data_IF_971990236856
#
_entry.id   IF_971990236856
#
_cell.length_a   1.000
_cell.length_b   1.000
_cell.length_c   1.000
_cell.angle_alpha   90.00
_cell.angle_beta   90.00
_cell.angle_gamma   90.00
#
_symmetry.space_group_name_H-M   'P 1'
#
loop_
_entity.id
_entity.type
_entity.pdbx_description
1 polymer ?
#
# COMPACT_ATOMS: atom_id res chain seq x y z
N UNK A 1 -10.37 19.12 23.63
CA UNK A 1 -9.45 18.47 23.04
C UNK A 1 -10.26 17.30 22.57
N UNK A 2 -9.73 16.87 21.53
CA UNK A 2 -10.78 15.81 20.43
C UNK A 2 -9.76 14.83 19.69
N UNK A 3 -10.22 13.73 20.44
CA UNK A 3 -9.78 12.42 20.16
C UNK A 3 -10.07 11.71 19.18
N UNK A 4 -9.18 11.35 18.49
CA UNK A 4 -9.09 10.11 17.01
C UNK A 4 -8.58 8.73 17.45
N UNK A 5 -9.45 7.93 16.81
CA UNK A 5 -8.86 6.69 17.11
C UNK A 5 -8.76 5.97 15.41
N UNK A 6 -7.85 5.63 14.62
CA UNK A 6 -7.09 5.51 13.57
C UNK A 6 -6.99 3.80 13.70
N UNK A 7 -7.84 3.46 12.48
CA UNK A 7 -7.33 1.68 12.46
C UNK A 7 -7.50 1.36 10.82
N UNK A 8 -6.31 0.72 10.52
CA UNK A 8 -5.98 -0.73 9.59
C UNK A 8 -5.99 -2.23 10.07
N UNK A 9 -6.76 -2.31 9.03
CA UNK A 9 -6.89 -4.45 9.61
C UNK A 9 -7.51 -4.87 7.97
N UNK A 10 -7.80 -6.09 8.27
CA UNK A 10 -8.75 -7.26 7.81
C UNK A 10 -8.14 -7.58 6.35
N UNK A 11 -6.34 -7.14 5.94
CA UNK A 11 -5.99 -7.22 4.51
C UNK A 11 -4.25 -7.39 5.22
N UNK A 12 -3.41 -7.03 5.65
CA UNK A 12 -2.10 -7.63 6.31
C UNK A 12 -1.83 -6.16 6.61
N UNK A 13 -1.05 -6.52 8.46
CA UNK A 13 -0.15 -5.34 8.77
C UNK A 13 -0.83 -4.04 9.83
N UNK A 14 -2.07 -4.66 9.91
CA UNK A 14 -3.28 -4.47 11.28
C UNK A 14 -2.51 -3.32 12.29
N UNK A 15 -2.77 -2.55 12.47
CA UNK A 15 -2.46 -1.26 13.04
C UNK A 15 -3.39 -0.09 13.97
N UNK A 16 -3.35 0.50 15.12
CA UNK A 16 -3.63 1.23 15.64
C UNK A 16 -2.78 2.69 16.02
N UNK A 17 -4.17 3.73 16.04
CA UNK A 17 -2.91 5.25 16.31
C UNK A 17 -4.10 5.80 17.23
N UNK A 18 -3.58 6.87 18.14
CA UNK A 18 -4.22 7.79 18.89
C UNK A 18 -3.70 9.01 18.64
N UNK A 19 -4.83 10.29 18.00
CA UNK A 19 -4.49 11.36 17.82
C UNK A 19 -5.35 12.20 19.36
N UNK A 20 -4.47 13.09 19.38
CA UNK A 20 -5.24 13.89 20.09
C UNK A 20 -4.60 15.41 20.19
N UNK A 21 -5.94 15.86 19.57
CA UNK A 21 -5.58 17.90 19.00
C UNK A 21 -4.54 17.79 18.04
N UNK A 22 -4.64 16.84 17.17
CA UNK A 22 -3.08 17.18 15.95
C UNK A 22 -1.96 16.44 16.75
N UNK A 23 -1.51 15.92 17.58
CA UNK A 23 -0.57 15.10 18.27
C UNK A 23 -0.68 13.61 18.27
N UNK A 24 -0.06 12.79 17.47
CA UNK A 24 0.20 11.39 17.65
C UNK A 24 0.71 11.14 18.90
N UNK A 25 -0.19 10.32 19.56
CA UNK A 25 0.02 10.16 20.93
C UNK A 25 0.59 8.23 21.02
N UNK A 26 -0.12 7.75 20.52
CA UNK A 26 0.60 6.72 20.37
C UNK A 26 0.02 5.94 18.81
N UNK A 27 1.28 5.14 18.42
CA UNK A 27 0.50 4.31 17.26
C UNK A 27 1.44 2.74 16.96
N UNK A 28 1.14 1.84 17.08
CA UNK A 28 1.34 0.40 16.85
C UNK A 28 0.54 -1.01 16.20
N UNK A 29 1.80 -1.95 15.60
CA UNK A 29 0.89 -2.47 14.79
C UNK A 29 0.51 -3.76 15.70
N UNK A 30 -0.32 -4.61 15.36
CA UNK A 30 -0.84 -5.56 15.81
C UNK A 30 0.21 -6.76 15.82
N UNK A 31 1.16 -6.65 15.43
CA UNK A 31 1.96 -8.02 14.90
C UNK A 31 2.70 -7.85 15.98
N UNK A 32 3.34 -6.53 16.79
CA UNK A 32 4.10 -6.44 17.94
C UNK A 32 3.91 -7.11 18.80
N UNK A 33 2.33 -7.55 19.37
CA UNK A 33 2.10 -8.17 20.46
C UNK A 33 1.59 -9.60 20.04
N UNK A 34 1.12 -10.04 18.69
CA UNK A 34 0.67 -10.65 18.57
C UNK A 34 2.13 -12.11 17.76
N UNK A 35 2.96 -11.84 17.55
CA UNK A 35 4.66 -12.44 17.23
C UNK A 35 4.26 -13.14 15.75
N UNK A 36 2.78 -12.35 14.85
CA UNK A 36 2.38 -13.13 14.15
C UNK A 36 2.73 -11.90 12.27
N UNK A 37 3.73 -11.92 12.31
CA UNK A 37 4.46 -11.38 11.02
C UNK A 37 2.89 -11.01 9.97
N UNK A 38 3.16 -9.71 9.54
CA UNK A 38 1.81 -9.11 8.69
C UNK A 38 0.25 -9.59 9.09
N UNK A 39 -0.02 -9.97 10.96
CA UNK A 39 -1.06 -9.93 11.39
C UNK A 39 -2.28 -9.06 10.13
N UNK A 40 -3.36 -9.72 9.71
CA UNK A 40 -4.82 -9.06 9.30
C UNK A 40 -5.73 -9.20 10.42
N UNK A 41 -5.53 -9.43 11.34
CA UNK A 41 -6.99 -9.88 12.38
C UNK A 41 -7.24 -7.84 12.74
N UNK A 42 -8.28 -8.04 13.78
CA UNK A 42 -8.70 -7.01 14.22
C UNK A 42 -7.47 -6.28 15.20
N UNK A 43 -7.17 -4.97 15.28
CA UNK A 43 -5.67 -4.88 15.85
C UNK A 43 -6.23 -4.61 17.20
N UNK A 44 -6.88 -5.72 18.12
CA UNK A 44 -7.23 -5.51 19.40
C UNK A 44 -6.50 -5.65 20.54
N UNK A 45 -4.75 -5.27 20.43
CA UNK A 45 -4.04 -5.58 21.51
C UNK A 45 -3.40 -4.02 21.07
N UNK A 46 -3.19 -3.70 19.48
CA UNK A 46 -2.94 -2.73 19.29
C UNK A 46 -3.73 -1.38 20.12
N UNK A 47 -5.36 -1.49 19.75
CA UNK A 47 -5.80 -0.39 20.06
C UNK A 47 -5.76 -0.08 21.82
N UNK A 48 -5.54 -1.54 22.77
CA UNK A 48 -5.80 -1.75 24.01
C UNK A 48 -4.42 -0.77 24.38
N UNK A 49 -3.39 -0.91 23.43
CA UNK A 49 -2.26 -0.17 24.07
C UNK A 49 -1.95 1.18 23.74
N UNK A 50 -2.95 1.44 22.95
CA UNK A 50 -2.65 2.82 22.45
C UNK A 50 -3.67 3.39 23.11
N UNK A 51 -5.06 2.98 23.85
CA UNK A 51 -5.90 3.46 24.86
C UNK A 51 -5.11 3.74 26.33
N UNK A 52 -4.25 2.42 26.56
CA UNK A 52 -3.75 2.76 28.11
C UNK A 52 -2.42 3.75 28.08
N UNK A 53 -2.08 3.77 26.76
CA UNK A 53 -0.69 4.81 26.64
C UNK A 53 -1.41 6.30 26.48
N UNK A 54 -2.35 6.44 25.83
CA UNK A 54 -3.39 7.84 26.19
C UNK A 54 -4.37 7.83 27.47
N UNK A 55 -3.81 6.78 28.37
CA UNK A 55 -4.47 6.75 29.54
C UNK A 55 -6.05 7.51 29.51
N UNK A 56 -6.67 6.79 28.16
CA UNK A 56 -8.53 6.36 28.02
C UNK A 56 -8.89 6.03 28.01
N UNK A 57 -10.68 5.55 27.91
CA UNK A 57 -11.06 4.80 27.67
C UNK A 57 -11.52 4.97 26.11
N UNK A 58 -12.17 3.79 25.62
CA UNK A 58 -12.93 4.09 24.36
C UNK A 58 -13.58 4.56 23.55
N UNK A 59 -15.08 5.06 24.97
CA UNK A 59 -16.11 5.87 25.26
C UNK A 59 -15.80 7.59 25.24
N UNK A 60 -14.35 7.57 25.40
CA UNK A 60 -13.56 8.95 25.35
C UNK A 60 -13.42 9.61 23.73
N UNK A 61 -13.49 8.68 23.10
CA UNK A 61 -12.72 8.43 21.37
C UNK A 61 -13.91 9.69 21.05
N UNK A 62 -13.77 10.76 20.23
CA UNK A 62 -14.63 11.06 19.48
C UNK A 62 -14.95 10.47 17.95
N UNK A 63 -14.39 10.35 17.77
CA UNK A 63 -14.20 9.51 15.92
C UNK A 63 -13.38 8.47 15.94
N UNK A 64 -13.69 7.37 15.08
CA UNK A 64 -12.98 6.05 14.96
C UNK A 64 -12.85 6.27 13.18
N UNK A 65 -11.88 6.10 12.75
CA UNK A 65 -11.49 6.19 11.36
C UNK A 65 -10.71 4.99 11.08
N UNK A 66 -11.13 4.10 9.91
CA UNK A 66 -11.12 2.94 9.25
C UNK A 66 -10.27 3.70 7.82
N UNK A 67 -8.35 3.04 7.55
CA UNK A 67 -7.76 3.61 6.50
C UNK A 67 -8.63 3.93 5.12
N UNK A 68 -9.43 2.67 4.59
CA UNK A 68 -9.85 2.67 3.14
C UNK A 68 -11.50 2.52 3.16
N UNK A 69 -12.07 2.73 1.76
CA UNK A 69 -13.27 2.81 1.42
C UNK A 69 -13.93 1.57 1.12
N UNK A 70 -14.43 0.65 1.72
CA UNK A 70 -14.66 -0.72 1.82
C UNK A 70 -15.68 -0.94 0.55
N UNK A 71 -16.55 0.20 0.11
CA UNK A 71 -17.36 -0.09 -0.84
C UNK A 71 -16.76 0.26 -2.26
N UNK A 72 -16.19 1.23 -2.17
CA UNK A 72 -15.13 1.64 -3.59
C UNK A 72 -14.21 0.77 -4.09
N UNK A 73 -13.75 -0.53 -2.59
CA UNK A 73 -12.75 -0.99 -3.10
C UNK A 73 -13.80 -2.57 -3.61
N UNK A 74 -14.74 -2.75 -2.89
CA UNK A 74 -15.89 -3.55 -3.31
C UNK A 74 -16.54 -3.57 -5.20
N UNK A 75 -16.80 -2.44 -5.51
CA UNK A 75 -17.18 -1.65 -6.70
C UNK A 75 -15.86 -1.99 -7.81
N UNK A 76 -14.59 -1.62 -7.38
CA UNK A 76 -13.63 -1.66 -8.18
C UNK A 76 -13.64 -3.34 -8.53
N UNK A 77 -13.43 -4.01 -7.75
CA UNK A 77 -13.38 -5.65 -7.76
C UNK A 77 -14.85 -6.23 -8.79
N UNK A 78 -16.37 -5.58 -8.84
CA UNK A 78 -17.41 -6.03 -9.72
C UNK A 78 -16.98 -5.24 -10.90
N UNK A 79 -16.57 -4.25 -11.10
CA UNK A 79 -16.18 -3.97 -12.61
C UNK A 79 -14.74 -4.08 -13.03
N UNK A 80 -13.77 -4.71 -12.38
CA UNK A 80 -12.80 -5.56 -12.83
C UNK A 80 -13.39 -6.75 -13.57
N UNK A 81 -14.01 -7.44 -12.70
CA UNK A 81 -14.58 -8.89 -12.89
C UNK A 81 -15.44 -8.89 -14.71
N UNK A 82 -16.27 -7.62 -14.37
CA UNK A 82 -17.17 -7.37 -16.02
C UNK A 82 -15.95 -7.31 -16.95
N UNK A 83 -15.43 -6.21 -16.86
CA UNK A 83 -14.46 -5.59 -18.07
C UNK A 83 -13.36 -7.07 -18.15
N UNK A 84 -13.07 -7.76 -17.50
CA UNK A 84 -11.95 -9.00 -17.95
C UNK A 84 -13.02 -10.26 -18.60
N UNK A 85 -14.44 -10.09 -18.68
CA UNK A 85 -15.34 -11.62 -18.75
C UNK A 85 -15.00 -11.68 -20.07
N UNK A 86 -15.08 -13.11 -20.02
CA UNK A 86 -15.55 -14.22 -19.21
C UNK A 86 -14.41 -14.37 -18.43
N UNK A 87 -13.63 -14.08 -18.59
CA UNK A 87 -11.77 -14.30 -17.82
C UNK A 87 -12.43 -14.42 -15.91
N UNK A 88 -11.81 -15.27 -15.42
CA UNK A 88 -12.00 -15.10 -14.16
C UNK A 88 -13.39 -15.36 -13.34
N UNK A 89 -14.39 -16.08 -14.09
CA UNK A 89 -15.34 -16.66 -13.72
C UNK A 89 -15.46 -17.15 -12.77
N UNK A 90 -14.54 -18.30 -12.46
CA UNK A 90 -14.10 -19.01 -11.41
C UNK A 90 -13.61 -18.64 -9.91
N UNK A 91 -12.65 -17.73 -10.22
CA UNK A 91 -12.33 -16.63 -9.16
C UNK A 91 -13.87 -15.81 -8.40
N UNK A 92 -14.24 -15.27 -9.19
CA UNK A 92 -15.59 -14.44 -8.75
C UNK A 92 -16.39 -15.33 -7.75
N UNK A 93 -17.09 -16.24 -8.53
CA UNK A 93 -17.41 -17.07 -7.86
C UNK A 93 -16.92 -17.73 -6.79
N UNK A 94 -16.06 -17.87 -6.53
CA UNK A 94 -15.22 -18.13 -4.81
C UNK A 94 -15.29 -17.13 -4.18
N UNK A 95 -14.80 -15.86 -4.85
CA UNK A 95 -14.63 -14.67 -4.02
C UNK A 95 -15.63 -13.77 -3.41
N UNK A 96 -16.54 -13.70 -4.59
CA UNK A 96 -18.02 -13.29 -4.12
C UNK A 96 -18.77 -13.23 -2.89
N UNK A 97 -18.63 -14.21 -2.59
CA UNK A 97 -19.78 -14.75 -1.11
C UNK A 97 -18.89 -14.06 -0.14
N UNK A 98 -17.42 -13.86 -0.02
CA UNK A 98 -16.73 -13.66 1.34
C UNK A 98 -16.85 -12.40 1.12
N UNK A 99 -16.86 -11.73 0.01
CA UNK A 99 -16.61 -10.29 0.58
C UNK A 99 -17.98 -9.52 0.15
N UNK A 100 -19.41 -9.90 -0.32
CA UNK A 100 -20.37 -9.32 0.13
C UNK A 100 -20.60 -9.36 1.74
N UNK A 101 -20.38 -10.66 2.26
CA UNK A 101 -20.22 -10.34 3.58
C UNK A 101 -18.82 -9.35 4.48
N UNK A 102 -18.14 -9.47 4.17
CA UNK A 102 -16.66 -8.58 4.34
C UNK A 102 -17.13 -6.89 4.36
N UNK A 103 -17.13 -6.81 2.95
CA UNK A 103 -16.88 -5.27 2.79
C UNK A 103 -18.41 -4.79 2.95
N UNK A 104 -19.75 -5.39 2.87
CA UNK A 104 -20.94 -4.84 2.75
C UNK A 104 -21.23 -4.36 4.28
N UNK A 105 -20.61 -5.28 5.16
CA UNK A 105 -21.34 -5.06 6.30
C UNK A 105 -19.85 -5.16 7.25
N UNK A 106 -18.86 -4.03 6.61
CA UNK A 106 -17.37 -3.83 7.49
C UNK A 106 -17.71 -2.67 8.19
N UNK A 107 -18.60 -1.88 8.68
CA UNK A 107 -18.90 -0.67 9.06
C UNK A 107 -19.21 -1.77 10.61
N UNK A 108 -20.39 -2.53 10.39
CA UNK A 108 -20.92 -3.84 11.55
C UNK A 108 -19.81 -4.56 12.52
N UNK A 109 -18.93 -4.87 11.41
CA UNK A 109 -18.22 -5.92 12.10
C UNK A 109 -17.06 -4.93 12.99
N UNK A 110 -16.49 -3.49 12.46
CA UNK A 110 -15.74 -2.74 13.43
C UNK A 110 -16.26 -2.76 14.93
N UNK A 111 -17.61 -1.93 14.16
CA UNK A 111 -18.75 -1.85 15.77
C UNK A 111 -18.73 -3.24 16.40
N UNK A 112 -18.93 -4.32 16.62
CA UNK A 112 -18.60 -5.40 17.04
C UNK A 112 -17.21 -5.87 17.72
N UNK A 113 -16.61 -5.55 16.87
CA UNK A 113 -14.93 -5.48 17.38
C UNK A 113 -14.83 -4.55 18.50
N UNK A 114 -15.01 -3.16 18.88
CA UNK A 114 -15.01 -1.94 19.20
C UNK A 114 -15.83 -2.77 20.41
N UNK A 115 -16.84 -3.11 20.26
CA UNK A 115 -17.42 -3.72 22.07
C UNK A 115 -17.08 -4.41 22.49
N UNK A 116 -16.07 -4.86 22.34
CA UNK A 116 -15.21 -6.13 23.06
C UNK A 116 -14.08 -5.22 23.88
N UNK A 117 -14.00 -4.07 23.72
CA UNK A 117 -13.08 -2.93 24.60
C UNK A 117 -13.72 -2.94 25.06
N UNK A 118 -15.26 -2.22 25.07
CA UNK A 118 -16.40 -1.37 25.80
C UNK A 118 -17.30 -1.95 25.82
N UNK A 119 -18.20 -2.53 26.42
CA UNK A 119 -19.74 -3.27 26.22
C UNK A 119 -20.58 -2.15 26.37
N UNK A 120 -20.26 -0.95 27.09
CA UNK A 120 -21.16 0.13 26.76
C UNK A 120 -20.98 1.23 25.52
N UNK A 121 -19.88 0.91 24.38
CA UNK A 121 -19.40 1.63 23.25
C UNK A 121 -20.90 1.19 22.50
N UNK A 122 -21.57 2.47 22.33
CA UNK A 122 -23.17 2.35 21.81
C UNK A 122 -23.14 3.02 20.14
N UNK A 123 -22.27 3.91 20.07
CA UNK A 123 -22.32 5.12 18.90
C UNK A 123 -21.52 4.54 17.87
N UNK A 124 -22.33 3.90 16.92
CA UNK A 124 -21.74 3.39 15.35
C UNK A 124 -21.45 4.77 14.60
N UNK A 125 -22.10 5.90 15.00
CA UNK A 125 -21.97 7.24 14.13
C UNK A 125 -20.67 7.84 14.08
N UNK A 126 -19.89 7.14 15.19
CA UNK A 126 -18.32 7.59 14.88
C UNK A 126 -17.09 7.12 14.81
N UNK A 127 -17.93 6.42 13.86
CA UNK A 127 -17.01 4.69 12.74
C UNK A 127 -16.69 5.91 10.97
N UNK A 128 -16.33 6.47 10.78
CA UNK A 128 -15.97 6.89 9.02
C UNK A 128 -14.20 6.51 8.63
N UNK A 129 -14.75 6.36 7.54
CA UNK A 129 -13.78 5.69 6.33
C UNK A 129 -13.28 6.81 5.63
N UNK A 130 -12.14 6.63 5.40
CA UNK A 130 -10.83 7.29 4.62
C UNK A 130 -10.82 6.87 3.19
N UNK A 131 -10.42 7.48 2.48
CA UNK A 131 -9.59 6.94 1.43
C UNK A 131 -8.06 6.46 1.17
N UNK A 132 -8.01 5.17 0.74
CA UNK A 132 -6.43 4.25 1.11
C UNK A 132 -5.35 5.36 0.73
N UNK A 133 -5.52 6.04 -0.23
CA UNK A 133 -4.17 6.87 -0.63
C UNK A 133 -4.40 7.97 -0.31
N UNK A 134 -4.69 8.20 0.36
CA UNK A 134 -5.26 9.52 1.77
C UNK A 134 -4.58 9.71 2.77
N UNK A 135 -4.66 7.95 3.25
CA UNK A 135 -4.55 7.63 4.07
C UNK A 135 -2.58 7.65 4.53
N UNK A 136 -2.28 6.99 3.23
CA UNK A 136 -0.92 6.72 2.87
C UNK A 136 -0.47 7.96 2.68
N UNK A 137 -1.04 9.21 2.21
CA UNK A 137 -0.22 10.21 1.89
C UNK A 137 -0.04 11.13 3.10
N UNK A 138 -1.35 11.15 4.11
CA UNK A 138 -1.28 11.82 4.89
C UNK A 138 -0.14 11.41 6.04
N UNK A 139 -0.48 10.28 6.59
CA UNK A 139 0.70 9.28 7.27
C UNK A 139 2.69 9.69 6.77
N UNK A 140 2.28 9.87 5.60
CA UNK A 140 3.72 10.96 5.36
C UNK A 140 3.90 12.06 5.51
N UNK A 141 2.93 12.64 5.02
CA UNK A 141 3.43 14.35 4.79
C UNK A 141 3.56 14.86 6.74
N UNK A 142 2.26 14.85 7.34
CA UNK A 142 1.81 15.74 8.41
C UNK A 142 2.62 15.06 9.56
N UNK A 143 3.68 13.97 9.47
CA UNK A 143 4.63 13.91 10.62
C UNK A 143 5.73 14.25 10.34
N UNK A 144 6.34 14.43 8.85
CA UNK A 144 7.05 14.73 8.70
C UNK A 144 7.88 16.14 8.67
N UNK A 145 9.02 16.49 8.86
CA UNK A 145 8.98 18.27 9.36
C UNK A 145 9.00 19.35 8.41
N UNK A 146 8.12 18.87 7.16
CA UNK A 146 8.13 20.17 6.21
C UNK A 146 6.75 20.34 6.06
N UNK A 147 6.70 21.96 5.94
CA UNK A 147 5.50 22.84 5.79
C UNK A 147 5.11 22.89 4.28
N UNK A 148 6.06 22.47 3.40
CA UNK A 148 5.31 21.79 2.14
C UNK A 148 6.26 20.81 0.77
N UNK A 149 5.91 20.10 0.66
CA UNK A 149 6.09 18.76 0.21
C UNK A 149 5.25 18.20 -1.07
N UNK A 150 6.21 17.38 -2.09
CA UNK A 150 5.69 16.25 -3.18
C UNK A 150 5.11 15.12 -1.61
N UNK A 151 3.87 14.43 -2.22
CA UNK A 151 3.93 13.24 -1.55
C UNK A 151 3.70 12.13 -2.48
N UNK A 152 4.55 11.21 -2.63
CA UNK A 152 4.23 10.32 -3.85
C UNK A 152 3.84 9.22 -3.06
N UNK A 153 2.68 8.33 -3.27
CA UNK A 153 2.47 7.64 -2.88
C UNK A 153 2.40 6.00 -3.89
N UNK A 154 2.89 4.93 -3.58
CA UNK A 154 3.03 4.25 -5.00
C UNK A 154 3.10 2.78 -3.80
N UNK A 155 1.77 1.83 -4.67
CA UNK A 155 1.55 0.75 -3.67
C UNK A 155 1.02 0.09 -4.57
N UNK A 156 0.08 -1.34 -3.58
CA UNK A 156 -0.31 -2.44 -4.70
C UNK A 156 -2.03 -2.15 -5.09
N UNK A 157 -2.64 -1.65 -4.40
CA UNK A 157 -3.85 -1.15 -4.82
C UNK A 157 -4.65 -0.60 -3.87
N UNK A 158 -5.24 0.30 -3.38
CA UNK A 158 -5.90 0.82 -2.73
C UNK A 158 -7.73 0.56 -3.39
N UNK A 159 -8.01 1.97 -3.59
CA UNK A 159 -9.65 1.55 -4.37
C UNK A 159 -9.44 0.88 -5.41
N UNK A 160 -9.26 2.16 -6.21
CA UNK A 160 -8.39 2.02 -7.96
C UNK A 160 -7.16 2.97 -7.93
N UNK A 161 -6.84 3.92 -6.94
CA UNK A 161 -5.88 4.30 -7.46
C UNK A 161 -4.52 3.63 -7.14
N UNK A 162 -3.19 3.43 -7.52
CA UNK A 162 -1.89 2.56 -7.15
C UNK A 162 -0.89 2.91 -7.11
N UNK A 163 -0.93 4.28 -7.34
CA UNK A 163 -0.28 5.55 -7.63
C UNK A 163 -0.69 6.78 -7.41
N UNK A 164 -0.30 7.54 -6.03
CA UNK A 164 -1.00 9.24 -6.11
C UNK A 164 -0.03 10.32 -6.12
N UNK A 165 0.11 11.13 -6.34
CA UNK A 165 0.63 12.44 -6.21
C UNK A 165 0.20 13.24 -5.62
N UNK A 166 0.53 14.29 -3.80
CA UNK A 166 -0.13 14.52 -3.56
C UNK A 166 0.55 15.74 -3.14
N UNK A 167 0.16 17.24 -3.09
CA UNK A 167 1.14 18.42 -2.65
C UNK A 167 0.15 18.60 -0.88
N UNK A 168 1.12 18.59 -0.39
CA UNK A 168 1.04 19.13 0.86
C UNK A 168 1.64 19.87 1.55
N UNK A 169 1.01 21.08 2.23
CA UNK A 169 1.17 22.01 2.66
C UNK A 169 0.42 22.69 3.83
N UNK A 170 1.45 23.21 4.62
CA UNK A 170 1.07 23.36 6.11
C UNK A 170 -0.89 22.07 6.54
N UNK A 171 -1.77 22.42 6.88
CA UNK A 171 -2.80 21.32 7.10
C UNK A 171 -3.43 20.98 5.73
N UNK A 172 -3.11 21.47 4.49
CA UNK A 172 -3.83 20.92 3.22
C UNK A 172 -2.93 19.76 2.99
N UNK A 173 -3.77 19.06 2.24
CA UNK A 173 -3.23 18.18 1.23
C UNK A 173 -3.76 17.58 0.20
N UNK A 174 -3.67 18.03 -1.11
CA UNK A 174 -4.23 18.14 -2.31
C UNK A 174 -3.76 16.79 -3.54
N UNK A 175 -4.95 15.61 -3.44
CA UNK A 175 -4.06 14.47 -4.45
C UNK A 175 -4.30 15.43 -6.07
N UNK A 176 -3.56 15.13 -6.64
CA UNK A 176 -3.42 15.93 -8.17
C UNK A 176 -3.23 14.84 -8.99
N UNK A 177 -3.03 13.87 -8.75
CA UNK A 177 -2.43 12.56 -10.44
C UNK A 177 -2.83 11.49 -9.65
N UNK A 178 -2.82 10.37 -10.56
CA UNK A 178 -3.23 9.33 -10.17
C UNK A 178 -2.94 8.09 -11.52
N UNK A 179 -2.30 7.09 -11.14
CA UNK A 179 -2.16 6.14 -11.80
C UNK A 179 -3.25 4.70 -10.93
N UNK A 180 -4.31 4.35 -11.79
CA UNK A 180 -5.32 3.40 -11.80
C UNK A 180 -4.80 2.12 -11.81
N UNK A 181 -5.60 1.09 -11.19
CA UNK A 181 -5.58 -0.07 -11.33
C UNK A 181 -6.24 -0.65 -12.42
N UNK A 182 -5.97 -1.38 -13.49
CA UNK A 182 -4.62 -2.83 -13.41
C UNK A 182 -3.16 -2.08 -13.07
N UNK A 183 -2.99 -1.09 -13.60
CA UNK A 183 -1.85 -0.73 -13.45
C UNK A 183 -0.86 -0.53 -12.40
N UNK A 184 -0.29 -0.55 -11.58
CA UNK A 184 0.71 -0.76 -10.65
C UNK A 184 2.00 -1.05 -10.37
N UNK A 185 3.09 -0.31 -10.23
CA UNK A 185 4.67 -0.84 -9.67
C UNK A 185 4.25 -1.77 -8.42
N UNK A 186 3.61 -1.85 -7.48
CA UNK A 186 3.23 -2.71 -6.58
C UNK A 186 3.11 -4.09 -6.75
N UNK A 187 2.35 -3.73 -7.48
CA UNK A 187 1.69 -5.18 -7.68
C UNK A 187 2.60 -5.95 -9.35
N UNK A 188 3.38 -5.34 -9.93
CA UNK A 188 4.28 -5.67 -11.03
C UNK A 188 5.68 -6.03 -10.23
N UNK A 189 5.98 -5.64 -8.97
CA UNK A 189 6.65 -6.04 -8.18
C UNK A 189 6.51 -7.19 -7.39
N UNK A 190 5.85 -7.34 -6.70
CA UNK A 190 4.83 -8.56 -6.33
C UNK A 190 4.40 -9.75 -7.47
N UNK A 191 4.32 -9.69 -8.57
CA UNK A 191 4.11 -10.38 -9.77
C UNK A 191 5.78 -10.98 -9.71
N UNK A 192 6.32 -10.52 -9.63
CA UNK A 192 7.87 -10.82 -9.56
C UNK A 192 8.34 -11.74 -8.50
N UNK A 193 8.24 -11.36 -7.39
CA UNK A 193 8.20 -11.78 -5.92
C UNK A 193 7.30 -13.33 -5.84
N UNK A 194 6.00 -13.05 -7.02
CA UNK A 194 5.50 -14.60 -6.90
C UNK A 194 6.49 -15.89 -7.96
N UNK A 195 6.30 -14.89 -8.98
CA UNK A 195 7.43 -15.76 -9.67
C UNK A 195 8.30 -16.20 -9.72
N UNK A 196 9.33 -15.32 -8.57
CA UNK A 196 10.74 -15.79 -7.82
C UNK A 196 10.45 -17.11 -6.93
N UNK A 197 9.13 -17.33 -6.39
CA UNK A 197 8.78 -18.14 -5.34
C UNK A 197 8.74 -17.58 -3.64
N UNK A 198 8.25 -15.99 -3.86
CA UNK A 198 8.28 -15.92 -2.43
C UNK A 198 6.44 -15.74 -2.34
N UNK A 199 6.69 -15.19 -1.22
CA UNK A 199 4.95 -15.28 -0.81
C UNK A 199 4.73 -13.49 -1.23
N UNK A 200 3.80 -13.24 -1.71
CA UNK A 200 3.51 -11.96 -2.00
C UNK A 200 2.91 -11.44 -0.94
N UNK A 201 2.96 -9.95 -0.81
CA UNK A 201 2.94 -8.92 1.00
C UNK A 201 3.82 -9.27 1.70
N UNK A 202 4.64 -9.97 1.50
CA UNK A 202 5.31 -10.27 2.54
C UNK A 202 7.24 -10.88 2.20
N UNK A 203 6.87 -10.81 0.58
CA UNK A 203 8.56 -11.31 0.19
C UNK A 203 9.20 -10.54 -0.48
N UNK A 204 8.54 -9.23 -0.86
CA UNK A 204 8.78 -8.52 -2.07
C UNK A 204 10.63 -7.55 -1.03
N UNK A 205 10.59 -7.60 0.49
CA UNK A 205 11.90 -7.79 0.57
C UNK A 205 12.88 -8.76 0.30
N UNK A 206 12.49 -9.70 0.31
CA UNK A 206 13.61 -10.81 -0.06
C UNK A 206 13.73 -10.85 -1.57
N UNK A 207 13.17 -10.26 -2.44
CA UNK A 207 12.89 -10.21 -3.94
C UNK A 207 14.01 -9.17 -3.57
N UNK A 208 13.70 -8.01 -3.08
CA UNK A 208 14.44 -7.00 -3.21
C UNK A 208 16.47 -7.02 -2.58
N UNK A 209 16.23 -7.59 -1.81
CA UNK A 209 17.54 -8.84 -0.83
C UNK A 209 18.34 -9.56 -1.64
N UNK A 210 17.43 -10.24 -2.97
CA UNK A 210 18.15 -11.23 -3.90
C UNK A 210 18.79 -10.10 -4.94
N UNK A 211 18.05 -8.91 -4.99
CA UNK A 211 18.71 -8.47 -6.29
C UNK A 211 20.46 -8.19 -6.52
N UNK A 212 20.77 -7.77 -5.48
CA UNK A 212 22.30 -8.11 -5.44
C UNK A 212 22.81 -9.24 -5.88
N UNK A 213 22.61 -10.13 -6.26
CA UNK A 213 23.26 -11.66 -6.34
C UNK A 213 22.90 -11.80 -7.75
N UNK A 214 22.26 -10.83 -8.49
CA UNK A 214 22.13 -10.75 -9.75
C UNK A 214 23.08 -9.72 -10.76
N UNK A 215 22.45 -9.73 -12.02
CA UNK A 215 22.59 -9.16 -13.10
C UNK A 215 21.55 -8.85 -14.06
N UNK A 216 20.54 -7.64 -14.34
CA UNK A 216 19.90 -7.12 -14.76
C UNK A 216 19.99 -7.60 -16.09
N UNK A 217 19.76 -8.70 -16.79
CA UNK A 217 19.94 -9.10 -17.92
C UNK A 217 18.69 -9.45 -18.69
N UNK A 218 17.02 -9.00 -17.83
CA UNK A 218 16.34 -9.40 -18.10
C UNK A 218 15.52 -7.68 -18.42
N UNK A 219 16.02 -6.85 -18.02
CA UNK A 219 15.55 -5.52 -17.95
C UNK A 219 15.14 -4.97 -19.67
N UNK A 220 15.67 -5.31 -20.51
CA UNK A 220 15.36 -5.16 -22.19
C UNK A 220 13.99 -6.32 -22.39
N UNK A 221 13.85 -7.37 -22.17
CA UNK A 221 12.53 -7.94 -21.99
C UNK A 221 11.37 -7.56 -21.39
N UNK A 222 11.76 -6.89 -19.79
CA UNK A 222 10.48 -6.49 -18.46
C UNK A 222 10.21 -4.82 -19.67
N UNK A 223 11.08 -4.31 -20.37
CA UNK A 223 10.33 -2.78 -20.89
C UNK A 223 9.94 -2.98 -22.19
N UNK A 224 10.41 -4.10 -23.05
CA UNK A 224 9.46 -4.54 -24.46
C UNK A 224 8.17 -5.01 -24.24
N UNK A 225 8.36 -5.94 -23.04
CA UNK A 225 7.00 -6.60 -23.23
C UNK A 225 5.76 -6.51 -21.89
N UNK A 226 6.07 -6.25 -20.94
CA UNK A 226 5.45 -6.24 -19.80
C UNK A 226 5.00 -5.06 -19.01
N UNK A 227 5.95 -4.06 -19.67
CA UNK A 227 5.50 -2.33 -19.12
C UNK A 227 5.81 -1.22 -20.56
N UNK A 228 5.09 -0.40 -20.83
CA UNK A 228 5.50 0.97 -21.57
C UNK A 228 5.23 1.86 -20.76
N UNK A 229 6.94 2.68 -20.14
CA UNK A 229 7.09 3.60 -19.12
C UNK A 229 7.00 5.07 -20.00
N UNK A 230 6.50 6.10 -19.86
CA UNK A 230 6.08 7.40 -20.34
C UNK A 230 7.70 8.22 -20.22
N UNK A 231 8.09 9.16 -20.63
CA UNK A 231 8.76 10.05 -20.39
C UNK A 231 8.89 10.89 -18.56
N UNK A 232 7.90 10.99 -18.18
CA UNK A 232 7.41 11.46 -17.01
C UNK A 232 7.43 10.49 -15.50
N UNK A 233 7.58 9.22 -16.44
CA UNK A 233 7.83 8.05 -15.70
C UNK A 233 6.40 7.44 -15.27
N UNK A 234 5.25 7.96 -15.77
CA UNK A 234 3.64 7.08 -15.75
C UNK A 234 3.97 6.10 -16.71
N UNK A 235 3.65 4.81 -16.30
CA UNK A 235 3.42 3.61 -16.82
C UNK A 235 1.99 2.68 -17.31
N UNK A 236 2.13 1.82 -18.18
CA UNK A 236 0.87 0.91 -18.43
C UNK A 236 1.51 -0.14 -18.12
N UNK A 237 0.83 -1.60 -17.69
CA UNK A 237 1.28 -2.64 -17.83
C UNK A 237 0.75 -3.31 -18.55
N UNK A 238 0.98 -4.37 -19.41
CA UNK A 238 0.64 -5.44 -20.52
C UNK A 238 -0.08 -5.88 -19.90
N UNK A 239 -1.64 -6.21 -19.54
CA UNK A 239 -2.48 -7.25 -19.02
C UNK A 239 -2.37 -8.62 -19.57
N UNK A 240 -1.68 -8.95 -20.43
CA UNK A 240 -1.77 -10.29 -20.88
C UNK A 240 -0.92 -11.40 -20.31
N UNK A 241 0.14 -10.82 -19.75
CA UNK A 241 1.66 -11.79 -19.25
C UNK A 241 0.72 -11.97 -17.28
N UNK A 242 0.08 -11.18 -17.04
CA UNK A 242 -0.47 -10.95 -15.57
C UNK A 242 -1.80 -11.72 -15.21
N UNK A 243 -2.09 -12.20 -14.15
CA UNK A 243 -3.38 -12.90 -14.02
C UNK A 243 -3.91 -12.22 -12.83
N UNK A 244 -3.20 -11.31 -12.01
CA UNK A 244 -3.93 -10.52 -10.81
C UNK A 244 -5.09 -10.33 -10.49
N UNK A 245 -5.80 -9.27 -11.67
CA UNK A 245 -6.70 -8.87 -12.07
C UNK A 245 -8.09 -9.96 -11.62
N UNK A 246 -8.03 -10.89 -12.20
CA UNK A 246 -9.30 -11.99 -12.27
C UNK A 246 -8.83 -13.34 -12.01
N UNK A 247 -7.61 -13.53 -11.69
CA UNK A 247 -6.87 -15.05 -11.30
C UNK A 247 -6.34 -15.20 -10.31
N UNK A 248 -6.13 -16.56 -9.99
CA UNK A 248 -5.96 -17.23 -8.44
C UNK A 248 -3.93 -16.87 -8.35
N UNK A 249 -3.30 -16.81 -9.31
CA UNK A 249 -1.89 -16.29 -9.50
C UNK A 249 -1.80 -15.05 -9.97
N UNK A 250 -0.45 -14.73 -9.85
CA UNK A 250 0.36 -13.21 -10.44
C UNK A 250 0.69 -13.21 -11.73
N UNK A 251 1.04 -14.49 -12.32
CA UNK A 251 1.35 -14.81 -13.76
C UNK A 251 0.62 -15.36 -13.81
N UNK A 252 0.90 -15.96 -15.59
CA UNK A 252 0.84 -16.79 -16.40
C UNK A 252 1.92 -17.35 -17.13
N UNK A 253 0.94 -18.20 -18.26
CA UNK A 253 1.68 -19.36 -19.13
C UNK A 253 2.65 -18.20 -19.92
N UNK A 254 1.90 -16.95 -20.86
CA UNK A 254 2.73 -15.32 -21.49
C UNK A 254 4.00 -15.31 -21.09
N UNK A 255 3.93 -14.81 -19.17
CA UNK A 255 5.12 -14.48 -18.59
C UNK A 255 6.48 -15.77 -18.43
N UNK A 256 5.84 -16.91 -18.27
CA UNK A 256 6.72 -18.09 -18.24
C UNK A 256 7.74 -18.11 -19.54
N UNK A 257 6.83 -17.98 -20.64
CA UNK A 257 7.17 -18.17 -22.39
C UNK A 257 8.34 -16.82 -22.21
N UNK A 258 7.72 -15.93 -21.68
CA UNK A 258 8.68 -14.75 -21.99
C UNK A 258 10.11 -15.40 -21.23
N UNK A 259 10.18 -15.73 -20.30
CA UNK A 259 11.10 -15.56 -19.36
C UNK A 259 12.27 -16.97 -19.25
N UNK A 260 11.48 -18.10 -19.96
CA UNK A 260 11.92 -19.38 -20.49
C UNK A 260 11.69 -20.38 -19.51
N UNK A 261 10.98 -20.14 -18.34
CA UNK A 261 10.68 -21.10 -17.16
C UNK A 261 9.56 -20.75 -16.44
N UNK A 262 8.84 -21.34 -15.42
CA UNK A 262 7.86 -21.48 -14.65
C UNK A 262 8.29 -20.74 -13.45
N UNK A 263 6.97 -19.96 -12.83
CA UNK A 263 6.85 -19.52 -11.46
C UNK A 263 7.60 -20.47 -10.51
N UNK A 264 8.58 -20.16 -10.06
CA UNK A 264 9.42 -21.27 -8.87
C UNK A 264 8.59 -21.63 -7.97
N UNK A 265 8.53 -23.03 -7.45
CA UNK A 265 7.95 -23.84 -6.49
C UNK A 265 8.69 -24.19 -5.52
N UNK A 266 8.88 -23.07 -4.66
CA UNK A 266 9.99 -22.66 -3.34
C UNK A 266 9.50 -24.04 -1.98
N UNK A 267 9.00 -24.80 -2.44
CA UNK A 267 8.65 -26.46 -1.43
C UNK A 267 9.51 -27.46 -2.45
N UNK A 268 9.89 -26.93 -3.97
CA UNK A 268 10.58 -28.33 -4.40
C UNK A 268 11.91 -27.87 -5.46
N UNK A 269 12.15 -26.36 -5.44
CA UNK A 269 13.52 -26.08 -6.08
C UNK A 269 14.01 -24.80 -5.50
N UNK A 270 15.27 -25.04 -5.45
CA UNK A 270 16.31 -23.91 -5.02
C UNK A 270 16.27 -22.86 -5.54
N UNK A 271 16.86 -21.87 -4.93
CA UNK A 271 16.73 -20.45 -5.74
C UNK A 271 17.82 -20.60 -6.85
N UNK A 272 18.45 -20.10 -8.13
CA UNK A 272 19.30 -20.26 -8.97
C UNK A 272 19.63 -19.09 -9.49
N UNK A 273 20.98 -18.64 -10.40
CA UNK A 273 21.28 -17.35 -10.94
C UNK A 273 20.49 -17.03 -11.82
N UNK A 274 19.56 -17.84 -12.39
CA UNK A 274 18.26 -17.22 -12.65
C UNK A 274 17.55 -15.91 -12.30
N UNK A 275 17.08 -16.76 -11.16
CA UNK A 275 16.07 -15.95 -10.02
C UNK A 275 16.87 -14.63 -9.71
N UNK A 276 18.15 -14.96 -9.71
CA UNK A 276 18.85 -13.64 -9.15
C UNK A 276 19.07 -12.70 -10.13
N UNK A 277 19.28 -12.80 -11.62
CA UNK A 277 19.08 -11.98 -12.43
C UNK A 277 17.35 -12.11 -12.67
N UNK A 278 16.67 -12.31 -12.57
CA UNK A 278 15.18 -11.85 -12.34
C UNK A 278 15.10 -10.83 -11.37
N UNK A 279 15.74 -10.74 -10.39
CA UNK A 279 15.47 -10.17 -9.17
C UNK A 279 15.89 -8.88 -9.25
N UNK A 280 17.45 -8.61 -9.60
CA UNK A 280 18.12 -7.90 -10.61
C UNK A 280 17.08 -6.67 -11.31
N UNK A 281 16.80 -7.12 -12.12
CA UNK A 281 16.32 -6.96 -13.44
C UNK A 281 15.19 -5.93 -13.29
N UNK A 282 13.63 -6.57 -12.42
CA UNK A 282 12.99 -6.04 -11.96
C UNK A 282 12.87 -5.06 -11.08
N UNK A 283 14.12 -5.37 -10.32
CA UNK A 283 14.94 -3.61 -9.13
C UNK A 283 15.41 -2.94 -9.91
N UNK A 284 15.91 -2.90 -10.84
CA UNK A 284 16.65 -1.71 -11.85
C UNK A 284 15.32 -0.95 -12.41
N UNK A 285 14.03 -2.29 -13.11
CA UNK A 285 13.13 -1.44 -13.78
C UNK A 285 12.32 -0.56 -12.38
N UNK A 286 12.11 -0.82 -11.41
CA UNK A 286 11.37 -0.49 -9.97
C UNK A 286 12.20 1.12 -10.43
N UNK A 287 13.71 1.13 -9.87
CA UNK A 287 14.51 2.32 -9.60
C UNK A 287 14.70 3.31 -10.86
N UNK A 288 14.36 2.88 -12.09
CA UNK A 288 14.62 3.80 -13.23
C UNK A 288 13.19 4.33 -13.35
N UNK A 289 11.70 3.69 -13.01
CA UNK A 289 10.14 4.06 -12.85
C UNK A 289 10.33 5.41 -11.28
N UNK A 290 10.71 5.03 -10.56
CA UNK A 290 10.92 5.73 -9.04
C UNK A 290 11.40 6.74 -9.50
N UNK A 291 12.86 6.92 -10.14
CA UNK A 291 13.47 8.08 -10.73
C UNK A 291 13.10 9.27 -11.53
N UNK A 292 12.22 8.62 -12.25
CA UNK A 292 11.64 9.11 -13.88
C UNK A 292 10.35 10.13 -13.43
N UNK A 293 9.65 9.09 -12.12
CA UNK A 293 8.70 10.11 -11.40
C UNK A 293 8.57 11.44 -10.74
N UNK A 294 10.43 10.76 -9.67
CA UNK A 294 10.50 12.20 -9.23
C UNK A 294 10.90 13.30 -10.20
N UNK A 295 11.77 13.20 -11.17
CA UNK A 295 12.70 14.12 -11.76
C UNK A 295 11.12 14.63 -12.72
N UNK A 296 10.70 13.94 -13.08
CA UNK A 296 9.14 15.10 -13.50
C UNK A 296 8.09 15.62 -12.67
N UNK A 297 8.24 15.30 -11.51
CA UNK A 297 7.10 15.97 -10.33
C UNK A 297 8.30 17.20 -9.73
N UNK A 298 9.27 17.04 -9.43
CA UNK A 298 10.50 18.17 -9.18
C UNK A 298 10.22 19.02 -9.97
N UNK A 299 10.48 18.82 -11.86
CA UNK A 299 10.43 19.67 -12.69
C UNK A 299 8.97 20.65 -12.91
N UNK A 300 7.76 19.64 -12.66
CA UNK A 300 6.46 20.26 -12.72
C UNK A 300 6.06 21.13 -11.44
N UNK A 301 6.66 20.85 -10.25
CA UNK A 301 6.00 21.81 -8.92
C UNK A 301 7.18 22.26 -8.69
N UNK A 302 8.24 21.99 -8.69
CA UNK A 302 8.88 22.98 -8.38
C UNK A 302 9.54 23.40 -6.66
N UNK A 303 8.46 22.12 -6.30
CA UNK A 303 9.34 21.63 -4.46
C UNK A 303 10.04 21.13 -4.19
N UNK A 304 10.92 21.56 -3.09
CA UNK A 304 12.16 21.32 -2.76
C UNK A 304 12.26 19.61 -1.75
N UNK A 305 11.02 19.21 -1.29
CA UNK A 305 10.85 18.16 -0.31
C UNK A 305 9.78 16.74 -1.21
N UNK A 306 10.43 15.96 -0.91
CA UNK A 306 9.60 14.65 -1.37
C UNK A 306 9.45 14.18 0.45
N UNK A 307 7.93 13.71 0.30
CA UNK A 307 7.63 12.20 1.23
C UNK A 307 6.97 11.51 0.59
N UNK A 308 7.38 10.42 1.05
CA UNK A 308 6.92 9.01 0.72
C UNK A 308 6.30 8.09 1.34
N UNK A 309 4.98 7.08 1.06
CA UNK A 309 4.56 6.36 1.69
C UNK A 309 4.06 5.05 0.01
N UNK A 310 3.10 4.34 0.44
CA UNK A 310 2.96 3.08 0.19
C UNK A 310 3.64 2.12 0.31
N UNK A 311 3.30 0.87 -0.42
CA UNK A 311 4.39 -0.38 -0.28
C UNK A 311 5.54 -0.30 -0.89
N UNK A 312 6.01 0.21 -1.85
CA UNK A 312 6.78 0.56 -2.55
C UNK A 312 7.82 1.45 -2.07
N UNK A 313 7.38 1.92 -1.40
CA UNK A 313 8.25 3.19 -0.29
C UNK A 313 9.11 2.49 0.46
N UNK A 314 8.65 1.17 0.79
CA UNK A 314 9.82 0.21 1.47
C UNK A 314 10.82 -0.42 0.87
N UNK A 315 10.75 0.17 -0.50
CA UNK A 315 12.27 -0.31 -1.27
C UNK A 315 13.11 1.04 -1.19
N UNK A 316 14.21 0.25 -0.08
CA UNK A 316 14.96 1.31 0.46
C UNK A 316 15.84 1.62 -0.58
N UNK A 317 16.16 0.32 -1.24
CA UNK A 317 17.33 0.72 -2.14
C UNK A 317 16.66 2.19 -3.64
N UNK A 318 15.72 2.10 -4.23
CA UNK A 318 14.74 2.63 -5.00
C UNK A 318 15.22 4.24 -4.11
N UNK A 319 14.42 4.27 -2.83
CA UNK A 319 14.73 5.43 -2.16
C UNK A 319 15.88 6.08 -1.99
N UNK A 320 17.26 5.04 -1.58
CA UNK A 320 18.91 5.64 -1.56
C UNK A 320 19.20 5.89 -3.49
N UNK A 321 18.32 5.61 -4.33
CA UNK A 321 18.93 6.16 -5.64
C UNK A 321 18.29 7.67 -5.61
N UNK A 322 16.98 7.36 -5.43
CA UNK A 322 16.57 8.66 -5.13
C UNK A 322 17.11 9.99 -4.62
N UNK A 323 17.97 9.99 -3.25
CA UNK A 323 18.49 10.29 -2.73
C UNK A 323 19.77 10.68 -3.27
N UNK A 324 20.03 9.87 -4.12
CA UNK A 324 21.56 10.10 -4.54
C UNK A 324 21.85 10.83 -6.01
N UNK A 325 20.66 10.85 -6.55
CA UNK A 325 20.65 12.07 -7.49
C UNK A 325 19.87 13.40 -7.09
N UNK A 326 19.99 13.37 -6.41
CA UNK A 326 20.07 15.09 -5.44
C UNK A 326 18.74 15.59 -6.27
N UNK A 327 17.58 14.86 -6.34
CA UNK A 327 16.55 15.50 -7.30
C UNK A 327 16.09 16.33 -6.23
N UNK A 328 15.76 15.95 -5.14
CA UNK A 328 14.96 17.04 -4.07
C UNK A 328 16.28 17.24 -3.27
N UNK A 329 16.23 18.26 -2.05
CA UNK A 329 16.64 18.64 -1.29
C UNK A 329 16.40 17.90 -0.04
N UNK A 330 15.44 17.75 -0.01
CA UNK A 330 15.33 16.81 1.30
C UNK A 330 14.23 15.40 1.28
N UNK A 331 14.33 14.40 1.78
CA UNK A 331 13.34 13.33 1.52
C UNK A 331 13.10 12.43 3.10
N UNK A 332 11.65 12.50 3.05
CA UNK A 332 11.26 11.80 4.35
C UNK A 332 10.29 10.38 3.67
N UNK A 333 10.59 9.70 4.63
CA UNK A 333 10.13 8.33 3.97
C UNK A 333 9.18 7.95 5.76
N UNK A 334 8.01 7.34 5.39
CA UNK A 334 7.07 7.14 6.11
C UNK A 334 7.75 5.69 6.84
N UNK A 335 7.94 5.69 8.74
CA UNK A 335 8.75 4.90 8.60
C UNK A 335 7.75 3.24 8.77
N UNK A 336 6.37 3.22 8.74
CA UNK A 336 5.38 2.26 8.17
C UNK A 336 4.75 2.61 7.16
N UNK A 337 5.63 2.60 6.14
CA UNK A 337 4.99 3.57 4.80
C UNK A 337 3.83 2.67 3.95
N UNK A 338 3.73 1.19 4.30
CA UNK A 338 2.76 0.26 3.85
C UNK A 338 1.21 0.70 4.84
N UNK A 339 0.60 -0.19 4.60
CA UNK A 339 -0.70 -0.57 5.33
C UNK A 339 -1.27 -0.32 6.47
N UNK A 340 -0.04 -0.22 7.26
CA UNK A 340 -0.04 -0.27 8.77
C UNK A 340 0.18 1.00 9.10
N UNK A 341 0.93 2.39 8.43
CA UNK A 341 0.61 3.60 8.50
C UNK A 341 -0.66 4.05 8.10
N UNK A 342 -1.35 3.51 7.25
CA UNK A 342 -2.91 3.94 7.22
C UNK A 342 -3.76 4.26 8.60
N UNK A 343 -3.20 3.93 9.22
CA UNK A 343 -4.21 4.13 10.75
C UNK A 343 -4.04 5.58 11.11
N UNK A 344 -2.35 5.83 11.06
CA UNK A 344 -2.26 6.53 11.59
C UNK A 344 -2.41 8.03 10.40
N UNK A 345 -2.54 7.99 8.80
CA UNK A 345 -2.21 8.72 8.29
C UNK A 345 -4.54 8.99 8.18
N UNK A 346 -5.17 8.09 8.14
CA UNK A 346 -6.72 8.25 8.51
C UNK A 346 -7.00 9.00 9.68
N UNK A 347 -6.08 9.36 10.71
CA UNK A 347 -6.56 9.67 11.36
C UNK A 347 -5.87 11.30 11.38
N UNK A 348 -4.56 11.27 11.03
CA UNK A 348 -4.48 12.59 10.61
C UNK A 348 -5.10 13.73 9.57
N UNK A 349 -5.27 12.98 8.31
CA UNK A 349 -6.41 13.64 7.42
C UNK A 349 -7.69 13.70 8.02
N UNK A 350 -8.18 12.63 8.78
CA UNK A 350 -9.71 13.59 9.26
C UNK A 350 -9.27 14.63 10.47
N UNK A 351 -8.34 14.48 11.43
CA UNK A 351 -8.04 15.88 11.52
C UNK A 351 -7.76 17.33 11.28
N UNK A 352 -7.50 17.04 9.92
CA UNK A 352 -6.59 18.35 9.24
C UNK A 352 -7.57 18.63 8.61
N UNK A 353 -8.70 17.63 8.12
CA UNK A 353 -10.09 18.15 7.07
C UNK A 353 -11.28 18.47 7.69
N UNK A 354 -10.58 18.82 9.21
CA UNK A 354 -12.25 18.85 10.40
C UNK A 354 -11.57 20.55 10.50
N UNK A 355 -10.27 20.78 10.21
CA UNK A 355 -9.95 22.24 10.90
C UNK A 355 -10.22 23.33 9.88
#
# INVERSE_FOLDING_TARGET
MKIILGISAFYHDSAASIIIDGKIIAAAQEERFTRKKHDSSYPFNAIEFALDYANIKLNDVDQIIFFEKPFLKFERLLETYVAFAPKGFKSFCMAMPIWLKDKLFQKKMLFNELKKHDNNFKDEQKIFFSDHHLSHAASAFFPSPFEEAIVLTADGVGEWATTTVAIGKKNNLEIKKEIHFPHSLGLLYSAFTYYTGFKVNSGEYKLMGLAPYGKPIYEDKIVKNLIDIKKDGSFWLNQDYFNYATGLTMTNDKFDNLFGQKARDSKKEKLTQFHMDIAASIQKVTEEIMIKIAKSLKEEFNIPNLCLAGGVALNCVANGKILKEKIFDNIWVQPAAGDAGGSLGAALALWHIDQ
#
